data_IF_241528128812
#
_entry.id   IF_241528128812
#
_cell.length_a   1.000
_cell.length_b   1.000
_cell.length_c   1.000
_cell.angle_alpha   90.00
_cell.angle_beta   90.00
_cell.angle_gamma   90.00
#
_symmetry.space_group_name_H-M   'P 1'
#
loop_
_entity.id
_entity.type
_entity.pdbx_description
1 polymer ?
#
# COMPACT_ATOMS: atom_id res chain seq x y z
N UNK A 1 -5.92 10.26 12.77
CA UNK A 1 -6.53 8.84 12.22
C UNK A 1 -6.88 9.07 11.05
N UNK A 2 -6.69 7.53 10.17
CA UNK A 2 -6.43 7.36 8.92
C UNK A 2 -7.16 6.16 8.60
N UNK A 3 -8.10 5.81 7.60
CA UNK A 3 -8.29 4.28 6.86
C UNK A 3 -7.50 3.92 6.17
N UNK A 4 -6.85 2.60 6.03
CA UNK A 4 -5.44 1.93 5.54
C UNK A 4 -6.17 0.53 4.75
N UNK A 5 -5.59 0.34 3.63
CA UNK A 5 -5.53 -0.84 3.08
C UNK A 5 -4.60 -1.49 3.08
N UNK A 6 -3.94 -2.76 3.38
CA UNK A 6 -2.95 -3.13 3.22
C UNK A 6 -2.95 -4.21 2.57
N UNK A 7 -2.15 -4.49 1.43
CA UNK A 7 -2.04 -6.02 0.39
C UNK A 7 -0.48 -6.37 0.20
N UNK A 8 -0.82 -7.63 1.22
CA UNK A 8 1.10 -8.31 1.14
C UNK A 8 0.15 -9.65 0.91
N UNK A 9 1.07 -10.48 0.35
CA UNK A 9 0.74 -12.58 0.33
C UNK A 9 1.23 -12.69 1.69
N UNK A 10 2.39 -12.04 2.01
CA UNK A 10 3.21 -12.55 3.14
C UNK A 10 2.46 -12.51 4.93
N UNK A 11 1.48 -13.47 5.03
CA UNK A 11 1.31 -13.14 6.56
C UNK A 11 1.88 -11.93 7.82
N UNK A 12 3.23 -12.93 8.09
CA UNK A 12 3.93 -12.54 9.01
C UNK A 12 4.13 -10.56 8.72
N UNK A 13 4.19 -10.49 7.55
CA UNK A 13 4.11 -8.73 6.85
C UNK A 13 2.89 -8.05 7.35
N UNK A 14 1.94 -8.87 7.09
CA UNK A 14 0.35 -8.48 6.74
C UNK A 14 0.48 -7.87 8.29
N UNK A 15 0.30 -8.97 9.42
CA UNK A 15 -0.03 -8.86 10.47
C UNK A 15 1.39 -7.51 11.60
N UNK A 16 2.41 -7.96 11.01
CA UNK A 16 3.34 -6.77 11.55
C UNK A 16 2.64 -5.52 11.45
N UNK A 17 2.83 -5.45 9.95
CA UNK A 17 2.07 -3.71 9.44
C UNK A 17 0.97 -3.18 9.81
N UNK A 18 -0.33 -4.09 9.85
CA UNK A 18 -1.62 -3.90 10.55
C UNK A 18 -0.92 -3.83 12.02
N UNK A 19 -0.57 -4.06 12.90
CA UNK A 19 0.01 -4.38 14.67
C UNK A 19 0.69 -2.92 14.53
N UNK A 20 1.44 -2.62 14.17
CA UNK A 20 2.36 -0.84 13.89
C UNK A 20 1.32 0.14 13.49
N UNK A 21 0.39 -0.13 12.77
CA UNK A 21 0.19 0.86 12.38
C UNK A 21 -1.54 0.97 12.92
N UNK A 22 -2.08 -0.11 13.56
CA UNK A 22 -3.11 0.07 14.58
C UNK A 22 -2.48 1.07 15.82
N UNK A 23 -1.51 0.27 16.05
CA UNK A 23 -1.04 1.21 17.52
C UNK A 23 -0.97 2.75 17.23
N UNK A 24 -0.50 2.91 15.93
CA UNK A 24 -0.39 4.58 15.95
C UNK A 24 -1.49 5.05 15.16
N UNK A 25 -2.84 4.89 15.69
CA UNK A 25 -4.31 5.24 15.74
C UNK A 25 -5.08 4.92 14.35
N UNK A 26 -4.17 4.21 13.42
CA UNK A 26 -4.89 4.18 11.96
C UNK A 26 -6.01 2.74 12.40
N UNK A 27 -6.85 3.12 11.58
CA UNK A 27 -8.11 1.72 11.32
C UNK A 27 -7.26 0.89 10.25
N UNK A 28 -6.95 -0.34 9.97
CA UNK A 28 -6.06 -0.85 9.03
C UNK A 28 -6.73 -2.70 8.25
N UNK A 29 -7.31 -2.57 7.30
CA UNK A 29 -8.23 -3.41 6.77
C UNK A 29 -6.66 -4.26 6.03
N UNK A 30 -6.24 -5.14 6.50
CA UNK A 30 -5.30 -6.24 5.45
C UNK A 30 -6.20 -7.18 4.67
N UNK A 31 -5.41 -7.51 3.48
CA UNK A 31 -6.05 -8.04 2.13
C UNK A 31 -4.35 -8.75 1.82
N UNK A 32 -4.39 -9.58 1.04
CA UNK A 32 -3.54 -11.05 1.15
C UNK A 32 -3.26 -10.92 -0.90
N UNK A 33 -4.35 -10.48 -1.33
CA UNK A 33 -3.92 -10.08 -3.31
C UNK A 33 -4.34 -9.12 -3.62
N UNK A 34 -3.76 -8.75 -4.77
CA UNK A 34 -3.81 -7.29 -5.72
C UNK A 34 -5.89 -7.19 -5.66
N UNK A 35 -6.24 -8.22 -6.54
CA UNK A 35 -7.64 -8.08 -6.29
C UNK A 35 -9.06 -7.86 -5.35
N UNK A 36 -8.12 -8.36 -4.33
CA UNK A 36 -8.83 -8.43 -2.75
C UNK A 36 -8.80 -6.57 -2.43
N UNK A 37 -7.39 -6.71 -2.97
CA UNK A 37 -6.96 -5.16 -2.47
C UNK A 37 -7.78 -4.13 -3.57
N UNK A 38 -8.15 -4.08 -4.63
CA UNK A 38 -9.46 -3.28 -5.64
C UNK A 38 -10.59 -3.58 -4.96
N UNK A 39 -10.71 -4.34 -4.46
CA UNK A 39 -12.66 -4.51 -4.17
C UNK A 39 -12.72 -3.53 -2.79
N UNK A 40 -11.83 -4.58 -1.69
CA UNK A 40 -11.49 -3.47 -0.56
C UNK A 40 -11.37 -2.00 -0.57
N UNK A 41 -11.12 -1.25 -1.35
CA UNK A 41 -10.56 -0.03 -1.89
C UNK A 41 -11.96 0.70 -2.31
N UNK A 42 -12.39 -0.46 -3.02
CA UNK A 42 -13.85 0.21 -3.62
C UNK A 42 -15.09 0.07 -2.56
N UNK A 43 -14.62 -0.91 -1.38
CA UNK A 43 -16.15 -0.89 -0.65
C UNK A 43 -15.72 0.21 0.69
N UNK A 44 -14.63 0.14 1.32
CA UNK A 44 -13.76 1.61 2.27
C UNK A 44 -13.55 2.43 2.17
N UNK A 45 -13.41 2.74 1.11
CA UNK A 45 -12.66 4.32 0.37
C UNK A 45 -11.71 4.43 1.45
N UNK A 46 -10.19 3.80 1.54
CA UNK A 46 -9.58 4.33 2.54
C UNK A 46 -8.88 5.57 2.31
N UNK A 47 -7.86 6.00 3.10
CA UNK A 47 -7.44 7.21 3.37
C UNK A 47 -5.83 6.95 2.21
N UNK A 48 -5.26 5.91 2.79
CA UNK A 48 -4.21 5.16 1.94
C UNK A 48 -4.13 4.12 1.65
N UNK A 49 -3.47 3.64 0.60
CA UNK A 49 -3.54 2.21 0.12
C UNK A 49 -1.69 1.79 0.43
N UNK A 50 -1.61 0.85 0.72
CA UNK A 50 -0.04 0.28 0.72
C UNK A 50 -0.39 -1.30 0.01
N UNK A 51 0.52 -1.59 -1.25
CA UNK A 51 0.66 -2.80 -2.37
C UNK A 51 1.68 -3.23 -1.91
N UNK A 52 1.85 -4.31 -1.52
CA UNK A 52 2.99 -5.14 -2.33
C UNK A 52 3.11 -5.38 -4.03
N UNK A 53 4.20 -4.88 -4.25
CA UNK A 53 4.16 -5.38 -5.90
C UNK A 53 4.26 -6.77 -6.30
N UNK A 54 4.91 -7.66 -5.55
CA UNK A 54 4.88 -9.20 -5.96
C UNK A 54 3.51 -9.88 -5.08
N UNK A 55 2.40 -9.76 -6.08
CA UNK A 55 1.23 -10.72 -5.36
C UNK A 55 0.93 -11.88 -6.23
N UNK A 56 0.07 -12.88 -5.64
CA UNK A 56 0.01 -13.71 -7.28
C UNK A 56 -1.27 -13.59 -7.28
N UNK A 57 -1.90 -13.82 -8.97
CA UNK A 57 -2.74 -13.27 -9.84
C UNK A 57 -2.57 -11.46 -10.31
N UNK A 58 -3.42 -10.79 -9.81
CA UNK A 58 -3.13 -9.28 -10.01
C UNK A 58 -2.01 -8.73 -9.13
N UNK A 59 -0.74 -8.32 -10.05
CA UNK A 59 0.64 -7.58 -9.20
C UNK A 59 -0.18 -6.60 -8.33
N UNK A 60 0.53 -5.84 -7.10
CA UNK A 60 0.58 -4.46 -6.80
C UNK A 60 0.78 -3.36 -8.34
N UNK A 61 1.31 -3.66 -9.27
CA UNK A 61 1.31 -2.64 -10.34
C UNK A 61 -0.05 -2.51 -10.60
N UNK A 62 -0.24 -3.76 -10.86
CA UNK A 62 -2.01 -4.14 -11.89
C UNK A 62 -3.28 -3.39 -10.73
N UNK A 63 -2.89 -3.83 -9.47
CA UNK A 63 -3.97 -3.14 -8.87
C UNK A 63 -4.21 -1.67 -8.74
N UNK A 64 -2.39 -0.79 -8.93
CA UNK A 64 -2.73 0.40 -8.55
C UNK A 64 -2.60 1.59 -9.74
N UNK A 65 -2.70 0.65 -10.73
CA UNK A 65 -3.17 0.86 -12.30
C UNK A 65 -4.82 0.86 -12.04
N UNK A 66 -5.58 -0.04 -11.82
CA UNK A 66 -6.55 -0.21 -11.66
C UNK A 66 -7.73 0.68 -10.43
N UNK A 67 -7.21 0.62 -9.77
CA UNK A 67 -7.67 2.32 -8.69
C UNK A 67 -7.19 3.15 -9.26
N UNK A 68 -6.18 3.67 -9.99
CA UNK A 68 -5.96 5.01 -10.41
C UNK A 68 -7.38 5.20 -11.73
N UNK A 69 -7.40 4.00 -12.44
CA UNK A 69 -8.38 4.86 -13.13
C UNK A 69 -9.70 4.89 -12.61
N UNK A 70 -9.98 4.31 -11.72
CA UNK A 70 -11.62 4.90 -10.87
C UNK A 70 -11.01 6.17 -9.97
N UNK A 71 -12.31 7.01 -10.82
CA UNK A 71 -12.34 8.32 -10.48
C UNK A 71 -12.61 8.71 -8.40
N UNK A 72 -13.16 7.94 -8.01
CA UNK A 72 -13.25 7.69 -6.53
C UNK A 72 -11.75 7.45 -5.70
N UNK A 73 -10.93 6.71 -6.67
CA UNK A 73 -9.66 6.55 -5.30
C UNK A 73 -8.51 7.17 -6.65
N UNK A 74 -8.72 8.15 -7.56
CA UNK A 74 -7.32 8.65 -8.48
C UNK A 74 -6.52 9.65 -7.22
N UNK A 75 -6.95 10.25 -6.19
CA UNK A 75 -6.64 11.13 -5.45
C UNK A 75 -5.90 10.13 -4.17
N UNK A 76 -6.52 8.74 -3.58
CA UNK A 76 -5.69 8.59 -2.89
C UNK A 76 -4.66 7.68 -2.69
N UNK A 77 -3.47 8.63 -1.81
CA UNK A 77 -2.33 7.69 -1.99
C UNK A 77 -2.17 6.09 -1.50
N UNK A 78 -0.81 6.12 -3.02
CA UNK A 78 -0.67 4.46 -2.72
C UNK A 78 1.13 4.47 -2.52
N UNK A 79 1.44 3.57 -1.62
CA UNK A 79 2.67 3.42 -1.09
C UNK A 79 2.88 1.95 -1.75
N UNK A 80 3.89 1.97 -2.28
CA UNK A 80 4.29 0.27 -3.25
C UNK A 80 5.32 -0.26 -1.86
N UNK A 81 5.13 -1.23 -1.94
CA UNK A 81 6.42 -2.32 -1.17
C UNK A 81 6.91 -3.32 -2.16
N UNK A 82 8.52 -3.27 -1.91
CA UNK A 82 8.72 -3.94 -2.56
C UNK A 82 10.13 -4.72 -2.48
N UNK A 83 10.61 -5.82 -2.67
CA UNK A 83 12.18 -6.17 -2.67
C UNK A 83 12.68 -5.80 -3.50
N UNK A 84 12.67 -5.34 -4.43
CA UNK A 84 13.09 -4.63 -5.71
C UNK A 84 13.50 -3.49 -5.50
N UNK A 85 14.59 -2.75 -5.71
CA UNK A 85 15.45 -1.36 -5.42
C UNK A 85 15.87 -0.72 -6.79
N UNK A 86 15.89 -1.25 -7.83
CA UNK A 86 16.46 -0.90 -8.81
C UNK A 86 15.54 0.02 -10.05
N UNK A 87 16.34 1.18 -10.33
CA UNK A 87 15.65 2.20 -10.72
C UNK A 87 14.43 1.90 -11.46
N UNK A 88 14.94 1.00 -12.56
CA UNK A 88 13.38 0.34 -12.99
C UNK A 88 12.67 -0.13 -12.80
N UNK A 89 12.48 -0.57 -11.52
CA UNK A 89 11.23 -1.18 -10.56
C UNK A 89 10.56 -0.15 -10.09
N UNK A 90 11.70 0.74 -9.42
CA UNK A 90 10.66 2.30 -8.86
C UNK A 90 10.18 3.28 -10.06
N UNK A 91 10.55 3.14 -11.61
CA UNK A 91 9.92 3.70 -12.11
C UNK A 91 8.59 3.15 -12.76
N UNK A 92 8.64 1.96 -12.85
CA UNK A 92 7.49 0.99 -12.75
C UNK A 92 6.39 1.40 -11.88
N UNK A 93 6.63 1.15 -10.33
CA UNK A 93 5.88 1.92 -9.48
C UNK A 93 5.24 3.14 -9.72
N UNK A 94 6.41 3.92 -9.70
CA UNK A 94 5.54 5.42 -10.23
C UNK A 94 4.40 5.97 -11.15
N UNK A 95 4.85 4.88 -12.50
CA UNK A 95 4.17 5.20 -12.97
C UNK A 95 3.03 3.98 -13.36
N UNK A 96 2.79 3.20 -12.46
CA UNK A 96 1.47 2.66 -12.08
C UNK A 96 0.89 3.53 -11.02
N UNK A 97 1.36 4.84 -10.58
CA UNK A 97 0.40 5.64 -10.14
C UNK A 97 0.68 5.63 -8.24
N UNK A 98 1.93 5.21 -8.05
CA UNK A 98 2.51 5.22 -6.22
C UNK A 98 3.02 6.86 -5.88
N UNK A 99 2.44 6.93 -4.83
CA UNK A 99 3.07 8.05 -4.35
C UNK A 99 4.49 8.06 -3.71
N UNK A 100 4.42 6.73 -3.01
CA UNK A 100 6.15 6.32 -2.39
C UNK A 100 6.07 5.05 -2.60
N UNK A 101 7.31 4.54 -2.14
CA UNK A 101 8.06 3.45 -2.40
C UNK A 101 8.85 2.42 -1.14
N UNK A 102 8.53 1.68 -0.98
CA UNK A 102 9.37 1.50 0.33
C UNK A 102 9.83 -0.40 0.40
N UNK A 103 11.91 -0.01 0.57
CA UNK A 103 12.15 -1.50 -0.23
C UNK A 103 12.08 -2.20 1.24
N UNK A 104 11.80 -3.81 0.84
CA UNK A 104 12.01 -4.76 1.95
C UNK A 104 13.47 -5.50 1.96
N UNK A 105 13.98 -5.63 3.20
CA UNK A 105 12.68 -5.92 4.58
C UNK A 105 12.84 -4.05 4.66
N UNK A 106 12.40 -4.11 5.52
CA UNK A 106 11.64 -2.13 5.88
C UNK A 106 11.21 -2.51 7.67
N UNK A 107 11.67 -1.62 8.24
CA UNK A 107 10.97 -1.78 9.74
C UNK A 107 10.32 -0.98 9.91
N UNK A 108 9.14 -1.50 10.72
CA UNK A 108 7.86 -1.20 11.03
C UNK A 108 7.79 0.05 11.27
N UNK A 109 8.73 1.02 11.72
CA UNK A 109 8.88 2.45 12.73
C UNK A 109 8.99 2.87 11.07
N UNK A 110 9.95 2.44 9.90
CA UNK A 110 10.23 3.38 8.96
C UNK A 110 8.73 3.23 8.00
N UNK A 111 7.78 2.41 7.92
CA UNK A 111 6.78 2.25 7.10
C UNK A 111 5.89 3.74 7.82
N UNK A 112 5.89 3.12 9.19
CA UNK A 112 4.93 4.02 9.58
C UNK A 112 5.02 5.89 9.66
N UNK A 113 6.48 5.92 9.72
CA UNK A 113 7.21 7.14 8.66
C UNK A 113 6.64 7.54 8.21
N UNK A 114 6.60 6.87 6.72
CA UNK A 114 6.37 7.06 5.35
C UNK A 114 4.83 7.00 5.35
N UNK A 115 3.95 6.35 6.04
CA UNK A 115 2.77 6.57 6.04
C UNK A 115 1.91 8.03 6.77
N UNK A 116 3.32 8.33 7.29
CA UNK A 116 2.46 9.62 8.28
C UNK A 116 3.21 10.93 7.21
N UNK A 117 4.11 10.75 6.06
CA UNK A 117 4.69 11.58 5.62
C UNK A 117 3.52 11.74 4.35
N UNK A 118 2.97 10.44 3.91
CA UNK A 118 2.02 10.86 2.61
C UNK A 118 0.84 11.25 3.05
N UNK A 119 0.46 11.59 4.22
CA UNK A 119 -0.40 11.21 5.19
C UNK A 119 -0.33 12.79 5.07
N UNK A 120 0.39 13.36 5.24
CA UNK A 120 0.57 14.83 5.74
C UNK A 120 0.44 14.90 7.39
N UNK A 121 0.60 13.93 7.73
CA UNK A 121 1.16 14.41 9.64
C UNK A 121 2.56 13.79 9.78
N UNK A 122 2.46 14.58 11.03
CA UNK A 122 4.18 14.25 11.75
C UNK A 122 4.05 14.25 12.96
#
# INVERSE_FOLDING_TARGET
MARIVIADDDADIRELVVFKLRHAGHEVLPVADGAAAVEACLTDKPDLIILDVMMPGMSGLDAARALRENPAMAGVPIIMLTARAQESDVEQGFDAGADDYVVKPFSPRELAARVAAVLGEE
#
